data_IF_568674431632
#
_entry.id   IF_568674431632
#
_cell.length_a   1.000
_cell.length_b   1.000
_cell.length_c   1.000
_cell.angle_alpha   90.00
_cell.angle_beta   90.00
_cell.angle_gamma   90.00
#
_symmetry.space_group_name_H-M   'P 1'
#
loop_
_entity.id
_entity.type
_entity.pdbx_description
1 polymer ?
#
# COMPACT_ATOMS: atom_id res chain seq x y z
N UNK A 1 4.28 -21.23 5.76
CA UNK A 1 5.61 -19.98 5.47
C UNK A 1 5.33 -18.78 6.31
N UNK A 2 6.44 -18.32 7.21
CA UNK A 2 6.34 -17.11 8.24
C UNK A 2 6.20 -15.67 7.55
N UNK A 3 5.13 -15.20 7.95
CA UNK A 3 4.99 -14.10 6.64
C UNK A 3 6.24 -12.78 7.40
N UNK A 4 6.13 -12.07 6.70
CA UNK A 4 6.88 -10.77 6.84
C UNK A 4 6.24 -9.70 7.94
N UNK A 5 6.39 -9.51 9.60
CA UNK A 5 6.48 -9.03 10.18
C UNK A 5 7.15 -7.96 11.25
N UNK A 6 8.27 -7.21 10.35
CA UNK A 6 9.20 -6.61 11.36
C UNK A 6 8.78 -5.21 11.82
N UNK A 7 7.36 -4.59 11.22
CA UNK A 7 6.95 -4.06 12.18
C UNK A 7 6.15 -4.07 13.76
N UNK A 8 6.72 -4.71 14.22
CA UNK A 8 6.80 -5.87 15.58
C UNK A 8 7.74 -5.92 16.04
N UNK A 9 8.96 -5.66 15.30
CA UNK A 9 9.66 -5.39 16.10
C UNK A 9 10.49 -4.40 16.42
N UNK A 10 10.93 -4.31 17.65
CA UNK A 10 11.09 -2.44 18.79
C UNK A 10 11.97 -1.70 18.18
N UNK A 11 13.01 -2.13 17.45
CA UNK A 11 14.03 -1.13 16.50
C UNK A 11 13.26 -0.68 15.19
N UNK A 12 12.75 -1.64 14.62
CA UNK A 12 12.07 -0.82 13.58
C UNK A 12 10.60 -0.19 12.92
N UNK A 13 9.95 -0.72 14.37
CA UNK A 13 8.75 0.16 14.99
C UNK A 13 9.25 1.74 15.00
N UNK A 14 10.16 1.95 16.08
CA UNK A 14 10.75 2.99 16.56
C UNK A 14 11.31 3.75 15.42
N UNK A 15 12.39 3.53 14.31
CA UNK A 15 12.48 3.99 13.19
C UNK A 15 11.13 4.35 12.35
N UNK A 16 10.41 3.44 12.04
CA UNK A 16 8.93 3.48 11.37
C UNK A 16 8.55 4.70 11.94
N UNK A 17 8.12 5.18 13.16
CA UNK A 17 7.52 6.37 14.17
C UNK A 17 7.73 7.15 13.76
N UNK A 18 8.70 7.67 13.40
CA UNK A 18 10.13 9.40 12.81
C UNK A 18 9.61 9.30 11.50
N UNK A 19 9.18 8.59 10.79
CA UNK A 19 8.82 8.82 9.17
C UNK A 19 8.18 10.20 9.48
N UNK A 20 7.84 10.64 8.05
CA UNK A 20 7.44 11.61 7.88
C UNK A 20 5.50 11.46 8.08
N UNK A 21 5.28 10.11 6.92
CA UNK A 21 3.76 9.74 7.15
C UNK A 21 3.52 9.29 8.36
N UNK A 22 4.32 8.98 9.01
CA UNK A 22 4.71 8.26 10.57
C UNK A 22 3.39 9.50 11.48
N UNK A 23 4.44 10.41 10.99
CA UNK A 23 4.05 11.63 11.99
C UNK A 23 2.97 12.52 11.90
N UNK A 24 2.80 12.88 10.12
CA UNK A 24 1.96 13.78 9.71
C UNK A 24 0.97 13.17 9.08
N UNK A 25 0.74 11.72 9.35
CA UNK A 25 -0.24 11.02 8.78
C UNK A 25 -0.07 11.27 7.28
N UNK A 26 -1.85 10.93 7.13
CA UNK A 26 -2.13 11.38 4.89
C UNK A 26 -1.36 12.16 4.61
N UNK A 27 -0.96 13.42 4.95
CA UNK A 27 -0.61 14.89 4.55
C UNK A 27 0.85 14.47 4.17
N UNK A 28 1.31 13.32 5.24
CA UNK A 28 2.95 12.73 5.88
C UNK A 28 2.88 12.36 4.06
N UNK A 29 2.52 11.12 3.34
CA UNK A 29 2.17 10.56 2.49
C UNK A 29 2.55 11.14 1.00
N UNK A 30 3.93 11.08 0.43
CA UNK A 30 3.89 11.63 -1.02
C UNK A 30 2.86 11.23 -2.03
N UNK A 31 2.44 10.29 -2.00
CA UNK A 31 1.25 9.33 -2.99
C UNK A 31 -0.01 10.10 -2.20
N UNK A 32 -0.18 10.69 -1.45
CA UNK A 32 -1.93 10.98 -0.68
C UNK A 32 -2.14 12.04 -1.91
N UNK A 33 -1.73 13.46 -2.18
CA UNK A 33 -2.69 14.44 -3.32
C UNK A 33 -3.50 13.28 -3.82
N UNK A 34 -2.45 12.19 -4.71
CA UNK A 34 -3.04 12.08 -6.15
C UNK A 34 -4.12 10.40 -5.58
N UNK A 35 -3.47 9.84 -4.60
CA UNK A 35 -4.51 8.97 -4.10
C UNK A 35 -6.02 9.37 -3.59
N UNK A 36 -6.24 9.86 -2.93
CA UNK A 36 -7.26 11.14 -2.58
C UNK A 36 -8.21 11.38 -3.26
N UNK A 37 -7.74 11.60 -4.99
CA UNK A 37 -8.22 11.86 -5.77
C UNK A 37 -9.16 10.78 -6.72
N UNK A 38 -8.43 9.19 -6.07
CA UNK A 38 -8.92 8.40 -6.67
C UNK A 38 -9.95 7.71 -5.63
N UNK A 39 -10.02 8.15 -4.29
CA UNK A 39 -10.77 7.39 -3.93
C UNK A 39 -12.29 7.66 -3.99
N UNK A 40 -13.22 6.81 -3.84
CA UNK A 40 -14.89 6.97 -4.15
C UNK A 40 -15.59 7.53 -2.74
N UNK A 41 -16.45 8.07 -3.53
CA UNK A 41 -17.34 8.19 -1.86
C UNK A 41 -17.56 7.25 -0.84
N UNK A 42 -17.53 7.61 0.34
CA UNK A 42 -17.54 6.65 1.54
C UNK A 42 -18.86 7.36 2.17
N UNK A 43 -19.75 7.63 1.85
CA UNK A 43 -20.81 8.02 2.57
C UNK A 43 -21.93 6.95 2.90
N UNK A 44 -22.31 5.87 3.95
CA UNK A 44 -23.14 5.32 4.42
C UNK A 44 -22.04 3.46 3.61
N UNK A 45 -20.77 3.74 3.17
CA UNK A 45 -20.09 2.88 2.69
C UNK A 45 -20.01 1.41 3.83
N UNK A 46 -19.53 0.53 3.79
CA UNK A 46 -18.93 -0.63 4.58
C UNK A 46 -17.36 -0.77 4.18
N UNK A 47 -16.38 -0.32 4.43
CA UNK A 47 -15.08 -0.09 4.05
C UNK A 47 -14.37 -1.48 5.07
N UNK A 48 -12.86 -1.47 4.16
CA UNK A 48 -12.19 -2.66 4.84
C UNK A 48 -10.77 -2.16 4.19
N UNK A 49 -9.51 -1.94 5.25
CA UNK A 49 -8.32 -1.51 5.31
C UNK A 49 -7.45 -2.34 5.17
N UNK A 50 -6.57 -3.04 4.18
CA UNK A 50 -5.93 -4.24 4.42
C UNK A 50 -4.45 -3.44 4.73
N UNK A 51 -4.05 -3.83 5.87
CA UNK A 51 -2.68 -3.55 5.89
C UNK A 51 -2.89 -1.72 6.45
N UNK A 52 -3.59 -1.91 7.53
CA UNK A 52 -4.30 -0.44 7.68
C UNK A 52 -3.09 0.52 8.39
N UNK A 53 -1.75 -0.07 8.96
CA UNK A 53 -0.99 0.40 9.75
C UNK A 53 -1.45 1.18 11.30
N UNK A 54 -1.13 2.46 10.81
CA UNK A 54 -2.01 3.37 12.12
C UNK A 54 -3.51 3.77 11.84
N UNK A 55 -3.63 3.26 10.93
CA UNK A 55 -5.03 3.92 10.84
C UNK A 55 -5.78 5.10 9.98
N UNK A 56 -4.61 5.65 9.50
CA UNK A 56 -5.09 6.83 9.05
C UNK A 56 -6.44 6.63 7.58
N UNK A 57 -6.14 5.82 6.92
CA UNK A 57 -6.94 5.53 5.90
C UNK A 57 -8.74 5.23 6.64
N UNK A 58 -8.68 4.35 7.61
CA UNK A 58 -9.69 3.87 8.27
C UNK A 58 -10.49 5.63 8.56
N UNK A 59 -9.39 6.00 9.47
CA UNK A 59 -9.87 7.52 10.28
C UNK A 59 -10.65 8.34 9.35
N UNK A 60 -9.62 8.68 8.06
CA UNK A 60 -10.44 9.09 6.21
C UNK A 60 -11.67 8.60 6.32
N UNK A 61 -12.07 7.53 6.15
CA UNK A 61 -13.66 6.82 5.75
C UNK A 61 -14.54 7.09 6.37
N UNK A 62 -14.32 7.05 7.91
CA UNK A 62 -15.07 7.77 8.87
C UNK A 62 -15.46 9.44 8.32
N UNK A 63 -14.44 10.04 8.42
CA UNK A 63 -14.68 11.06 8.29
C UNK A 63 -15.54 11.86 7.53
N UNK A 64 -15.43 10.94 6.09
CA UNK A 64 -16.08 10.91 4.95
C UNK A 64 -17.49 10.39 5.15
N UNK A 65 -18.34 9.55 6.08
CA UNK A 65 -18.97 9.58 6.33
C UNK A 65 -19.72 7.60 6.24
N UNK A 66 -18.18 6.86 6.24
CA UNK A 66 -18.30 5.41 6.27
C UNK A 66 -19.38 4.83 7.37
N UNK A 67 -20.30 4.26 6.97
CA UNK A 67 -21.08 3.77 7.84
C UNK A 67 -20.06 2.49 8.81
N UNK A 68 -19.54 1.78 8.27
CA UNK A 68 -18.60 1.07 9.25
C UNK A 68 -16.90 0.87 8.63
N UNK A 69 -15.74 0.78 9.01
CA UNK A 69 -14.56 0.23 9.26
C UNK A 69 -13.69 -0.46 9.80
N UNK A 70 -13.57 -1.59 8.59
CA UNK A 70 -12.54 -2.77 9.15
C UNK A 70 -11.07 -2.62 8.89
N UNK A 71 -10.05 -2.16 9.77
CA UNK A 71 -8.86 -2.47 9.50
C UNK A 71 -8.33 -3.44 9.74
N UNK A 72 -7.05 -4.12 9.19
CA UNK A 72 -6.66 -5.51 9.68
C UNK A 72 -4.96 -5.07 9.17
N UNK A 73 -4.33 -5.41 10.54
CA UNK A 73 -3.21 -5.22 9.79
C UNK A 73 -2.26 -6.39 10.52
N UNK A 74 -1.13 -7.35 10.23
CA UNK A 74 -0.52 -8.92 10.76
C UNK A 74 0.25 -7.77 11.80
N UNK A 75 0.86 -6.60 12.06
CA UNK A 75 1.27 -6.15 13.84
C UNK A 75 0.52 -5.83 14.70
N UNK A 76 0.20 -6.21 15.62
CA UNK A 76 -0.05 -6.07 16.79
C UNK A 76 0.34 -4.72 17.10
N UNK A 77 1.25 -3.91 17.17
CA UNK A 77 1.89 -2.63 17.59
C UNK A 77 1.65 -1.49 16.57
N UNK A 78 1.41 -1.71 15.10
CA UNK A 78 0.16 -0.98 14.37
C UNK A 78 -0.87 -0.49 14.83
N UNK A 79 -1.65 -1.62 15.35
CA UNK A 79 -2.62 -1.64 15.59
C UNK A 79 -3.03 -0.60 16.60
N UNK A 80 -2.62 -1.30 17.86
CA UNK A 80 -2.39 -0.71 19.31
C UNK A 80 -2.33 0.97 19.06
N UNK A 81 -1.18 1.74 17.72
CA UNK A 81 -1.36 2.89 17.66
C UNK A 81 -2.72 3.15 16.96
N UNK A 82 -2.94 2.65 15.89
CA UNK A 82 -4.37 2.85 15.19
C UNK A 82 -5.32 2.87 16.31
N UNK A 83 -5.43 2.35 16.98
CA UNK A 83 -6.68 2.78 18.45
C UNK A 83 -6.41 4.07 18.81
N UNK A 84 -4.94 4.01 19.75
CA UNK A 84 -4.92 5.31 20.27
C UNK A 84 -5.06 6.14 19.61
N UNK A 85 -4.84 6.37 18.10
CA UNK A 85 -4.68 7.68 17.30
C UNK A 85 -6.05 8.27 16.61
N UNK A 86 -6.80 6.94 16.59
CA UNK A 86 -7.93 6.83 16.18
C UNK A 86 -9.15 5.67 16.39
N UNK A 87 -9.39 6.13 17.60
CA UNK A 87 -10.53 5.30 17.98
C UNK A 87 -12.07 5.94 17.68
N UNK A 88 -12.68 5.07 17.00
CA UNK A 88 -14.28 5.60 16.58
C UNK A 88 -14.37 3.92 16.71
N UNK A 89 -16.33 4.33 17.61
CA UNK A 89 -17.03 3.31 17.86
C UNK A 89 -17.23 2.97 16.03
N UNK A 90 -17.10 3.37 14.77
CA UNK A 90 -17.54 2.64 13.06
C UNK A 90 -16.13 2.00 12.94
N UNK A 91 -15.18 2.41 13.57
CA UNK A 91 -14.14 1.76 13.20
C UNK A 91 -13.33 0.18 14.19
N UNK A 92 -13.40 -1.25 13.51
CA UNK A 92 -13.13 -2.34 14.35
C UNK A 92 -11.67 -2.01 13.58
N UNK A 93 -10.76 -2.59 14.28
CA UNK A 93 -9.17 -3.29 13.97
C UNK A 93 -9.05 -4.76 14.60
N UNK A 94 -8.67 -5.46 13.36
CA UNK A 94 -8.67 -6.63 13.57
C UNK A 94 -6.67 -7.33 13.59
N UNK A 95 -5.83 -7.71 14.37
CA UNK A 95 -5.05 -8.08 14.08
C UNK A 95 -4.84 -9.53 13.42
N UNK A 96 -4.91 -9.54 11.74
CA UNK A 96 -4.53 -10.73 11.13
C UNK A 96 -3.74 -10.07 9.95
N UNK A 97 -3.41 -11.39 8.70
CA UNK A 97 -2.82 -11.05 7.88
C UNK A 97 -3.67 -10.96 6.87
N UNK A 98 -3.59 -10.30 6.08
CA UNK A 98 -4.65 -10.05 4.92
C UNK A 98 -5.19 -10.98 3.80
N UNK A 99 -4.41 -12.09 3.69
CA UNK A 99 -4.22 -13.45 3.18
C UNK A 99 -4.91 -14.80 3.83
N UNK A 100 -5.28 -13.71 5.38
CA UNK A 100 -6.18 -14.98 6.32
C UNK A 100 -7.34 -13.91 6.43
N UNK A 101 -7.96 -13.02 6.25
CA UNK A 101 -9.09 -12.34 6.42
C UNK A 101 -10.27 -12.89 5.66
N UNK A 102 -11.03 -13.54 6.15
CA UNK A 102 -12.27 -14.11 5.78
C UNK A 102 -13.70 -13.14 6.24
N UNK A 103 -14.24 -12.73 5.18
CA UNK A 103 -15.39 -12.20 5.30
C UNK A 103 -16.63 -12.79 4.06
N UNK A 104 -18.01 -12.53 4.64
CA UNK A 104 -19.18 -12.73 3.82
C UNK A 104 -18.85 -12.27 2.29
N UNK A 105 -19.64 -12.68 1.34
CA UNK A 105 -19.26 -12.33 -0.35
C UNK A 105 -20.20 -11.75 -0.29
N UNK A 106 -19.88 -10.19 -0.83
CA UNK A 106 -20.44 -9.20 -1.20
C UNK A 106 -21.00 -8.51 -0.46
N UNK A 107 -19.83 -8.23 0.87
CA UNK A 107 -20.88 -6.89 2.25
C UNK A 107 -19.50 -5.94 2.11
N UNK A 108 -19.30 -5.64 1.07
CA UNK A 108 -17.96 -4.38 1.33
C UNK A 108 -18.24 -3.36 0.13
N UNK A 109 -18.15 -2.00 0.18
CA UNK A 109 -18.17 -1.29 -0.95
C UNK A 109 -17.12 -0.84 -1.48
N UNK A 110 -16.20 -0.99 -0.37
CA UNK A 110 -14.75 -0.09 -0.73
C UNK A 110 -13.89 -0.70 0.22
N UNK A 111 -12.39 -1.16 -0.49
CA UNK A 111 -11.46 -2.05 0.07
C UNK A 111 -10.41 -0.81 -0.77
N UNK A 112 -9.35 -0.83 0.34
CA UNK A 112 -8.57 0.19 0.55
C UNK A 112 -6.99 -0.97 0.84
N UNK A 113 -6.18 -0.49 0.27
CA UNK A 113 -4.61 -0.92 0.90
C UNK A 113 -3.73 0.14 0.29
N UNK A 114 -3.20 0.62 1.53
CA UNK A 114 -1.89 1.11 1.05
C UNK A 114 -0.63 0.94 1.08
N UNK A 115 0.02 0.71 0.12
CA UNK A 115 1.77 0.07 0.19
C UNK A 115 1.88 -0.89 1.13
N UNK A 116 1.06 -1.76 1.12
CA UNK A 116 0.77 -3.16 1.05
C UNK A 116 1.03 -4.57 0.58
N UNK A 117 0.11 -4.43 -0.48
CA UNK A 117 0.23 -6.12 -1.02
C UNK A 117 1.56 -6.51 -1.84
N UNK A 118 2.66 -5.73 -2.00
CA UNK A 118 4.13 -5.92 -2.12
C UNK A 118 4.39 -6.66 -0.91
N UNK A 119 4.20 -6.92 -0.05
CA UNK A 119 4.42 -7.86 1.34
C UNK A 119 3.72 -9.60 0.79
N UNK A 120 2.54 -9.28 0.15
CA UNK A 120 2.05 -10.56 0.01
C UNK A 120 2.72 -11.57 -0.71
N UNK A 121 2.76 -12.60 -1.14
CA UNK A 121 3.44 -13.99 -1.76
C UNK A 121 2.27 -13.92 -2.65
N UNK A 122 1.14 -14.42 -2.69
CA UNK A 122 -0.08 -15.03 -3.16
C UNK A 122 -1.04 -13.90 -3.69
N UNK A 123 -0.70 -13.01 -4.41
CA UNK A 123 -1.80 -11.66 -4.56
C UNK A 123 -2.53 -12.40 -5.73
N UNK A 124 -2.95 -12.66 -6.71
CA UNK A 124 -3.67 -13.67 -7.37
C UNK A 124 -4.88 -14.00 -6.24
N UNK A 125 -4.57 -14.76 -5.50
CA UNK A 125 -5.27 -15.63 -4.41
C UNK A 125 -5.75 -14.65 -3.71
N UNK A 126 -5.29 -13.44 -2.95
CA UNK A 126 -6.07 -12.52 -2.13
C UNK A 126 -6.77 -11.61 -3.26
N UNK A 127 -6.82 -11.13 -4.34
CA UNK A 127 -7.12 -10.68 -5.36
C UNK A 127 -8.72 -11.17 -5.69
N UNK A 128 -8.58 -12.56 -5.88
CA UNK A 128 -9.98 -13.68 -6.09
C UNK A 128 -10.76 -13.18 -4.45
N UNK A 129 -9.77 -13.23 -3.32
CA UNK A 129 -10.83 -13.24 -2.45
C UNK A 129 -11.62 -11.64 -2.06
N UNK A 130 -10.27 -10.31 -2.73
CA UNK A 130 -11.35 -9.37 -2.56
C UNK A 130 -12.63 -9.14 -3.69
N UNK A 131 -12.53 -10.02 -4.80
CA UNK A 131 -13.61 -9.82 -5.83
C UNK A 131 -14.37 -10.61 -5.05
N UNK A 132 -14.74 -11.74 -4.23
CA UNK A 132 -15.42 -11.99 -2.99
C UNK A 132 -16.12 -11.23 -2.55
N UNK A 133 -15.99 -10.66 -1.42
CA UNK A 133 -15.79 -9.75 -0.58
C UNK A 133 -16.31 -8.66 -1.15
N UNK A 134 -16.13 -7.88 -2.35
CA UNK A 134 -16.78 -6.76 -2.58
C UNK A 134 -17.92 -6.94 -3.17
N UNK A 135 -19.15 -6.03 -3.25
CA UNK A 135 -20.47 -6.02 -4.01
C UNK A 135 -20.35 -5.75 -5.81
N UNK A 136 -20.73 -6.11 -6.33
CA UNK A 136 -21.29 -5.50 -7.60
C UNK A 136 -20.51 -4.49 -7.45
N UNK A 137 -20.28 -3.68 -8.50
CA UNK A 137 -19.85 -2.07 -8.34
C UNK A 137 -19.07 -1.49 -7.48
N UNK A 138 -18.38 -2.40 -6.27
CA UNK A 138 -17.74 -1.99 -5.41
C UNK A 138 -16.26 -1.59 -6.00
N UNK A 139 -15.24 -1.15 -5.14
CA UNK A 139 -14.41 -0.37 -5.39
C UNK A 139 -13.22 -0.65 -4.78
N UNK A 140 -12.32 -1.06 -5.57
CA UNK A 140 -10.82 -1.32 -4.90
C UNK A 140 -9.97 -0.09 -5.15
N UNK A 141 -8.83 0.15 -4.23
CA UNK A 141 -8.24 1.24 -4.28
C UNK A 141 -6.69 0.87 -3.57
N UNK A 142 -5.78 0.64 -4.60
CA UNK A 142 -4.65 0.34 -3.85
C UNK A 142 -3.62 1.20 -4.25
N UNK A 143 -2.37 1.15 -3.37
CA UNK A 143 -1.23 2.12 -3.98
C UNK A 143 -0.09 0.48 -3.66
N UNK A 144 0.98 0.15 -4.57
CA UNK A 144 2.17 -0.27 -4.07
C UNK A 144 3.22 0.19 -4.66
N UNK A 145 4.41 -0.88 -4.36
CA UNK A 145 5.86 -0.11 -4.49
C UNK A 145 5.77 -0.35 -6.39
N UNK A 146 6.24 0.41 -7.36
CA UNK A 146 6.36 0.12 -8.30
C UNK A 146 7.17 -0.91 -8.99
N UNK A 147 6.86 -1.52 -10.03
CA UNK A 147 8.13 -2.64 -10.43
C UNK A 147 9.25 -1.95 -11.08
N UNK A 148 9.17 -0.82 -11.71
CA UNK A 148 10.45 -0.62 -11.67
C UNK A 148 11.34 -0.37 -10.45
N UNK A 149 10.81 0.18 -9.42
CA UNK A 149 11.51 0.28 -8.07
C UNK A 149 11.86 -1.03 -7.63
N UNK A 150 11.03 -2.26 -7.55
CA UNK A 150 11.02 -3.57 -7.08
C UNK A 150 12.30 -4.69 -8.05
N UNK A 151 12.23 -4.31 -9.47
CA UNK A 151 12.57 -5.08 -10.38
C UNK A 151 13.69 -5.35 -9.55
N UNK A 152 15.17 -4.91 -9.40
CA UNK A 152 16.62 -5.53 -8.96
C UNK A 152 16.26 -5.90 -7.64
N UNK A 153 15.90 -5.32 -6.89
CA UNK A 153 15.85 -5.83 -5.26
C UNK A 153 16.35 -4.96 -4.14
N UNK A 154 17.43 -4.07 -4.52
CA UNK A 154 18.02 -3.21 -3.31
C UNK A 154 17.38 -1.96 -3.12
N UNK A 155 16.63 -1.53 -4.38
CA UNK A 155 15.88 0.02 -4.21
C UNK A 155 16.87 1.09 -3.92
N UNK A 156 17.62 0.42 -4.15
CA UNK A 156 19.33 1.67 -4.25
C UNK A 156 19.53 2.09 -5.82
N UNK A 157 20.12 3.56 -5.95
CA UNK A 157 20.85 3.94 -7.07
C UNK A 157 22.38 3.61 -7.01
N UNK A 158 22.42 4.02 -8.36
CA UNK A 158 23.90 3.04 -8.81
C UNK A 158 24.74 4.86 -8.68
N UNK A 159 25.91 4.47 -7.94
CA UNK A 159 26.78 5.73 -8.15
C UNK A 159 27.61 5.56 -8.52
N UNK A 160 28.67 6.95 -8.88
CA UNK A 160 29.90 6.72 -8.97
C UNK A 160 30.67 6.90 -8.15
N UNK A 161 32.58 6.84 -8.46
CA UNK A 161 33.40 6.91 -7.41
C UNK A 161 33.56 8.43 -6.98
N UNK A 162 32.76 9.09 -7.20
CA UNK A 162 32.39 10.72 -6.62
C UNK A 162 31.21 10.27 -5.73
N UNK A 163 30.72 9.43 -5.47
CA UNK A 163 29.23 9.54 -4.42
C UNK A 163 27.97 10.35 -5.40
N UNK A 164 28.06 10.42 -6.75
CA UNK A 164 27.10 11.50 -7.74
C UNK A 164 26.26 9.96 -7.86
N UNK A 165 24.88 10.43 -8.17
CA UNK A 165 23.77 9.21 -9.07
C UNK A 165 23.96 9.10 -10.33
N UNK A 166 23.82 7.91 -10.89
CA UNK A 166 24.12 7.79 -11.72
C UNK A 166 22.88 7.60 -12.69
N UNK A 167 22.57 6.34 -12.37
CA UNK A 167 20.93 6.04 -12.46
C UNK A 167 20.16 5.21 -11.63
N UNK A 168 19.10 4.74 -11.92
CA UNK A 168 18.27 3.77 -10.81
C UNK A 168 18.53 2.50 -11.95
N UNK A 169 18.71 1.42 -11.06
CA UNK A 169 18.97 0.03 -11.76
C UNK A 169 17.55 -0.98 -12.22
N UNK A 170 17.28 -0.78 -13.33
CA UNK A 170 16.16 -2.17 -13.80
C UNK A 170 16.71 -3.59 -13.87
N UNK A 171 16.80 -4.18 -13.06
CA UNK A 171 17.45 -5.76 -13.73
C UNK A 171 16.26 -6.43 -13.19
N UNK A 172 15.99 -7.66 -13.55
CA UNK A 172 15.51 -8.81 -13.43
C UNK A 172 13.94 -8.61 -13.43
N UNK A 173 13.34 -7.67 -14.31
CA UNK A 173 11.81 -7.54 -14.47
C UNK A 173 10.99 -8.41 -14.51
N UNK A 174 11.48 -9.19 -15.43
CA UNK A 174 10.27 -10.38 -15.61
C UNK A 174 10.90 -11.41 -14.77
N UNK A 175 11.73 -11.59 -13.65
CA UNK A 175 11.63 -12.49 -12.91
C UNK A 175 11.05 -12.31 -11.44
N UNK A 176 9.51 -12.87 -11.53
CA UNK A 176 9.00 -12.15 -10.32
C UNK A 176 8.98 -13.23 -9.22
N UNK A 177 8.74 -12.66 -8.03
CA UNK A 177 8.64 -13.19 -7.03
C UNK A 177 9.50 -12.36 -5.86
N UNK A 178 10.18 -13.02 -4.74
CA UNK A 178 10.56 -13.01 -3.60
C UNK A 178 11.97 -11.95 -4.14
N UNK A 179 12.22 -10.79 -3.33
CA UNK A 179 13.27 -9.72 -2.95
C UNK A 179 13.70 -9.54 -1.53
N UNK A 180 14.41 -9.56 -1.49
CA UNK A 180 15.44 -9.01 0.16
C UNK A 180 15.87 -7.22 -0.70
N UNK A 181 15.20 -6.71 0.28
CA UNK A 181 15.93 -5.26 0.37
C UNK A 181 16.09 -4.27 1.82
N UNK A 182 16.92 -3.63 2.01
CA UNK A 182 16.53 -2.78 3.34
C UNK A 182 15.96 -1.49 3.11
N UNK A 183 15.06 -1.55 4.20
CA UNK A 183 14.51 -0.69 4.84
C UNK A 183 14.46 0.17 6.59
N UNK A 184 14.70 1.24 6.32
CA UNK A 184 15.13 1.46 7.85
C UNK A 184 16.11 0.73 8.51
N UNK A 185 16.93 0.13 8.03
CA UNK A 185 18.45 -0.39 8.35
C UNK A 185 17.86 -1.76 8.49
N UNK A 186 16.92 -2.23 8.11
CA UNK A 186 16.49 -4.07 8.96
C UNK A 186 16.44 -4.74 6.85
N UNK A 187 16.79 -5.83 6.96
CA UNK A 187 16.32 -6.43 5.82
C UNK A 187 14.43 -6.98 5.74
N UNK A 188 14.31 -6.54 4.88
CA UNK A 188 12.90 -6.30 4.63
C UNK A 188 12.41 -7.64 3.18
N UNK A 189 11.79 -8.88 3.67
CA UNK A 189 11.07 -9.52 2.42
C UNK A 189 10.01 -8.76 1.74
N UNK A 190 10.02 -8.72 0.20
CA UNK A 190 9.07 -8.12 -0.66
C UNK A 190 8.74 -8.37 -1.68
N UNK A 191 7.62 -8.57 -2.52
CA UNK A 191 7.40 -9.78 -3.76
C UNK A 191 7.23 -8.44 -4.95
N UNK A 192 8.35 -8.65 -6.12
CA UNK A 192 8.23 -7.84 -6.99
C UNK A 192 7.38 -8.49 -7.64
N UNK A 193 6.37 -7.83 -8.65
CA UNK A 193 5.74 -8.53 -9.83
C UNK A 193 5.47 -7.19 -10.78
N UNK A 194 5.46 -7.65 -12.01
CA UNK A 194 5.48 -6.81 -13.31
C UNK A 194 4.51 -6.12 -13.04
N UNK A 195 4.26 -4.91 -13.76
CA UNK A 195 2.79 -4.25 -14.05
C UNK A 195 1.91 -4.61 -15.07
N UNK A 196 2.27 -6.30 -15.86
CA UNK A 196 1.38 -6.71 -16.32
C UNK A 196 0.55 -7.61 -15.37
N UNK A 197 1.60 -8.38 -14.30
CA UNK A 197 0.66 -9.37 -12.93
C UNK A 197 0.03 -8.45 -12.59
N UNK A 198 0.12 -7.30 -11.76
CA UNK A 198 -0.56 -6.79 -11.20
C UNK A 198 -2.42 -5.73 -12.48
N UNK A 199 -1.99 -5.32 -13.28
CA UNK A 199 -3.02 -5.02 -13.90
C UNK A 199 -4.16 -6.46 -14.32
N UNK A 200 -3.17 -7.25 -15.11
CA UNK A 200 -3.87 -8.60 -15.65
C UNK A 200 -4.62 -9.21 -14.31
N UNK A 201 -4.01 -9.47 -13.15
CA UNK A 201 -4.68 -10.58 -12.14
C UNK A 201 -6.16 -9.53 -11.64
N UNK A 202 -6.22 -8.23 -11.99
CA UNK A 202 -7.68 -7.57 -11.64
C UNK A 202 -8.83 -8.20 -12.70
N UNK A 203 -7.92 -7.81 -13.94
CA UNK A 203 -8.87 -7.62 -15.11
C UNK A 203 -9.59 -9.47 -15.16
N UNK A 204 -8.52 -10.36 -14.75
CA UNK A 204 -9.15 -11.98 -15.03
C UNK A 204 -9.78 -11.96 -13.58
N UNK A 205 -9.67 -11.55 -12.78
CA UNK A 205 -10.56 -11.48 -11.31
C UNK A 205 -11.84 -10.97 -11.28
N UNK A 206 -12.40 -10.53 -12.64
CA UNK A 206 -13.98 -9.26 -12.75
C UNK A 206 -13.27 -8.20 -12.23
N UNK A 207 -13.00 -7.54 -12.28
CA UNK A 207 -12.12 -5.95 -12.32
C UNK A 207 -12.51 -5.57 -13.46
N UNK A 208 -12.67 -4.05 -13.56
CA UNK A 208 -12.73 -2.93 -14.91
C UNK A 208 -11.67 -2.12 -14.16
N UNK A 209 -10.51 -1.73 -14.70
CA UNK A 209 -9.46 -0.40 -14.00
C UNK A 209 -10.11 0.64 -14.26
N UNK A 210 -10.54 1.50 -13.40
CA UNK A 210 -10.83 3.48 -13.29
C UNK A 210 -9.47 3.99 -13.74
N UNK A 211 -8.52 4.03 -12.74
CA UNK A 211 -7.85 4.59 -13.10
C UNK A 211 -6.33 3.36 -12.98
N UNK A 212 -4.92 4.07 -13.04
CA UNK A 212 -3.68 3.54 -13.13
C UNK A 212 -2.51 4.56 -13.12
N UNK A 213 -2.18 4.77 -11.94
CA UNK A 213 -1.47 6.41 -11.49
C UNK A 213 -0.09 6.42 -11.39
N UNK A 214 0.99 6.49 -11.53
CA UNK A 214 2.16 6.48 -11.00
C UNK A 214 2.23 8.09 -10.60
N UNK A 215 2.37 8.18 -9.37
CA UNK A 215 2.26 9.41 -8.90
C UNK A 215 3.65 10.34 -9.21
N UNK A 216 3.96 11.06 -9.01
CA UNK A 216 5.38 12.18 -9.05
C UNK A 216 5.29 12.81 -7.41
N UNK A 217 6.46 13.09 -7.19
CA UNK A 217 6.54 14.08 -6.12
C UNK A 217 5.61 15.39 -6.16
N UNK A 218 5.03 16.05 -5.03
CA UNK A 218 4.52 17.20 -5.15
C UNK A 218 5.69 17.91 -5.55
N UNK A 219 4.97 19.30 -6.35
CA UNK A 219 6.25 20.19 -6.84
C UNK A 219 6.74 21.09 -5.49
N UNK A 220 6.20 20.89 -4.30
CA UNK A 220 6.28 22.28 -3.40
C UNK A 220 7.82 21.21 -3.16
N UNK A 221 7.94 19.78 -2.95
CA UNK A 221 8.93 19.13 -2.58
C UNK A 221 10.47 18.64 -3.09
N UNK A 222 10.04 19.01 -4.68
CA UNK A 222 11.72 19.18 -5.83
C UNK A 222 12.41 20.08 -4.79
N UNK A 223 12.40 20.73 -3.82
CA UNK A 223 13.59 21.73 -3.71
C UNK A 223 14.18 21.00 -2.34
N UNK A 224 13.71 20.17 -1.85
CA UNK A 224 14.16 18.91 -0.59
C UNK A 224 15.49 18.15 -1.56
N UNK A 225 16.58 18.59 -1.11
CA UNK A 225 17.79 17.37 -1.20
C UNK A 225 17.16 16.03 -1.97
N UNK A 226 17.46 15.59 -2.73
CA UNK A 226 16.88 13.84 -3.01
C UNK A 226 15.49 13.77 -3.97
N UNK A 227 14.84 14.77 -4.14
CA UNK A 227 13.59 14.51 -4.08
C UNK A 227 13.59 15.07 -5.87
N UNK A 228 14.48 15.78 -6.62
CA UNK A 228 14.66 15.87 -7.63
C UNK A 228 14.71 14.29 -8.73
N UNK A 229 15.73 13.54 -7.65
CA UNK A 229 15.89 12.61 -8.14
C UNK A 229 14.90 11.17 -8.40
N UNK A 230 13.63 11.66 -7.23
CA UNK A 230 12.73 10.82 -7.47
C UNK A 230 11.80 10.99 -8.91
N UNK A 231 11.78 12.19 -10.06
CA UNK A 231 11.42 12.39 -11.03
C UNK A 231 12.40 11.62 -12.10
N UNK A 232 13.22 10.90 -11.71
CA UNK A 232 13.92 9.73 -12.61
C UNK A 232 13.32 8.24 -12.51
N UNK A 233 12.60 7.86 -11.96
CA UNK A 233 11.94 6.84 -11.75
C UNK A 233 10.60 6.57 -11.12
N UNK A 234 9.80 5.98 -11.75
CA UNK A 234 8.50 6.20 -10.52
C UNK A 234 8.61 5.04 -9.77
N UNK A 235 8.34 5.58 -8.23
CA UNK A 235 8.49 4.92 -7.00
C UNK A 235 7.08 3.66 -6.64
N UNK A 236 6.01 4.11 -7.10
CA UNK A 236 4.70 3.88 -6.48
C UNK A 236 3.87 3.63 -8.05
N UNK A 237 3.11 2.60 -8.17
CA UNK A 237 1.95 2.46 -8.42
C UNK A 237 0.77 2.45 -8.11
N UNK A 238 -0.45 3.13 -8.56
CA UNK A 238 -2.08 3.39 -7.36
C UNK A 238 -2.81 2.79 -8.87
N UNK A 239 -3.87 1.89 -8.56
CA UNK A 239 -4.75 1.34 -9.25
C UNK A 239 -5.92 1.78 -8.62
N UNK A 240 -7.17 2.23 -9.18
CA UNK A 240 -8.32 2.03 -8.62
C UNK A 240 -8.89 1.38 -10.09
N UNK A 241 -10.06 0.14 -9.40
CA UNK A 241 -10.75 -0.86 -9.93
C UNK A 241 -12.24 -0.96 -9.41
N UNK A 242 -13.25 -1.35 -10.45
CA UNK A 242 -14.87 -1.50 -9.87
C UNK A 242 -14.93 -2.95 -10.16
N UNK A 243 -15.07 -4.07 -9.10
CA UNK A 243 -15.74 -4.80 -8.96
C UNK A 243 -17.06 -4.84 -10.61
N UNK A 244 -17.07 -5.70 -11.56
CA UNK A 244 -18.17 -5.99 -12.41
C UNK A 244 -19.20 -6.72 -11.75
#
# INVERSE_FOLDING_TARGET
>A
MMKENKYDEQTFFSKYSQMTRSQKGLQGAGEWQTLEKMLPDFEKKQVLDLGCGYGWHCKYAVDHGAAAVLGTDISQRMLEEAKKRHSDPKITYQCVAMEEVILPPATIDVILSSLAFHYVAAFETLIKSISVWLKPGGVLVFSVEHPVYTAEGSQDWQYDRQGEIQHFPVDHYYYEGKRETRFLGETVTKYHRTLTTYLMTLLQNGFILEKVIEPQPPAELLEIPGMKDEMRRPMMLLVAARKS
#
